data_IF_338277338892
#
_entry.id   IF_338277338892
#
_cell.length_a   1.000
_cell.length_b   1.000
_cell.length_c   1.000
_cell.angle_alpha   90.00
_cell.angle_beta   90.00
_cell.angle_gamma   90.00
#
_symmetry.space_group_name_H-M   'P 1'
#
loop_
_entity.id
_entity.type
_entity.pdbx_description
1 polymer ?
#
# COMPACT_ATOMS: atom_id res chain seq x y z
N UNK A 1 8.53 16.35 -16.16
CA UNK A 1 8.83 15.44 -14.94
C UNK A 1 10.45 14.59 -14.85
N UNK A 2 10.48 14.49 -13.92
CA UNK A 2 11.75 13.54 -13.95
C UNK A 2 10.87 12.07 -13.56
N UNK A 3 11.93 11.19 -12.52
CA UNK A 3 11.55 10.01 -12.55
C UNK A 3 10.47 9.92 -11.11
N UNK A 4 9.56 8.98 -11.27
CA UNK A 4 8.57 9.24 -10.36
C UNK A 4 8.96 8.68 -9.23
N UNK A 5 7.93 9.71 -8.03
CA UNK A 5 8.31 9.40 -6.91
C UNK A 5 8.07 7.94 -6.63
N UNK A 6 8.73 7.30 -5.32
CA UNK A 6 8.34 6.59 -4.62
C UNK A 6 7.19 6.27 -3.66
N UNK A 7 6.24 4.99 -3.83
CA UNK A 7 5.04 5.15 -2.54
C UNK A 7 5.36 3.91 -1.77
N UNK A 8 5.26 4.11 -0.76
CA UNK A 8 5.21 3.30 0.81
C UNK A 8 4.47 1.91 0.33
N UNK A 9 3.21 2.46 -0.46
CA UNK A 9 1.93 1.78 -0.49
C UNK A 9 2.06 0.62 -1.59
N UNK A 10 2.81 1.53 -2.85
CA UNK A 10 2.33 1.23 -4.49
C UNK A 10 3.96 1.22 -4.84
N UNK A 11 3.90 0.28 -5.82
CA UNK A 11 5.44 0.47 -6.66
C UNK A 11 5.04 0.66 -8.23
N UNK A 12 5.97 1.38 -8.71
CA UNK A 12 5.98 1.81 -10.37
C UNK A 12 5.67 0.70 -11.18
N UNK A 13 5.02 0.14 -12.42
CA UNK A 13 5.03 -0.91 -12.89
C UNK A 13 6.17 -0.52 -13.78
N UNK A 14 6.58 -1.83 -14.18
CA UNK A 14 7.75 -2.28 -14.74
C UNK A 14 8.51 -1.59 -16.02
N UNK A 15 6.58 -1.08 -16.87
CA UNK A 15 6.65 -0.32 -18.20
C UNK A 15 7.65 1.30 -18.13
N UNK A 16 7.65 1.99 -17.09
CA UNK A 16 8.27 2.81 -16.58
C UNK A 16 9.00 3.01 -15.73
N UNK A 17 9.56 1.65 -15.55
CA UNK A 17 11.06 1.49 -14.72
C UNK A 17 12.41 2.15 -15.04
N UNK A 18 12.17 1.87 -16.29
CA UNK A 18 13.26 2.33 -17.45
C UNK A 18 13.60 3.65 -17.79
N UNK A 19 12.58 4.52 -17.61
CA UNK A 19 12.27 5.97 -17.86
C UNK A 19 12.39 6.89 -17.05
N UNK A 20 12.97 7.97 -17.74
CA UNK A 20 13.52 8.92 -16.91
C UNK A 20 13.23 10.54 -16.80
N UNK A 21 12.30 10.79 -18.15
CA UNK A 21 11.82 11.68 -18.35
C UNK A 21 10.12 11.45 -18.94
N UNK A 22 9.70 12.02 -18.41
CA UNK A 22 8.31 12.38 -18.96
C UNK A 22 8.02 13.77 -19.05
N UNK A 23 6.87 13.95 -20.15
CA UNK A 23 6.61 14.94 -20.86
C UNK A 23 5.55 15.28 -19.99
N UNK A 24 5.12 17.00 -20.30
CA UNK A 24 3.79 17.11 -19.28
C UNK A 24 2.45 17.14 -19.95
N UNK A 25 1.78 15.98 -19.18
CA UNK A 25 0.61 15.57 -19.76
C UNK A 25 0.73 14.11 -18.94
N UNK A 26 2.29 13.39 -19.58
CA UNK A 26 2.24 12.01 -18.99
C UNK A 26 1.92 11.49 -17.91
N UNK A 27 1.03 9.97 -18.10
CA UNK A 27 0.73 9.37 -16.97
C UNK A 27 1.79 8.23 -16.76
N UNK A 28 1.57 7.60 -15.31
CA UNK A 28 2.56 6.49 -15.28
C UNK A 28 1.56 6.18 -14.18
N UNK A 29 0.91 4.68 -14.29
CA UNK A 29 0.96 3.59 -13.57
C UNK A 29 1.50 3.01 -12.42
N UNK A 30 1.03 2.56 -11.50
CA UNK A 30 1.70 1.81 -10.23
C UNK A 30 0.58 0.78 -10.13
N UNK A 31 0.96 -0.03 -9.32
CA UNK A 31 0.47 -1.23 -8.58
C UNK A 31 0.67 -1.30 -7.41
N UNK A 32 -0.22 -1.92 -6.40
CA UNK A 32 0.11 -1.91 -4.99
C UNK A 32 0.90 -2.98 -4.94
N UNK A 33 1.89 -2.51 -3.80
CA UNK A 33 2.82 -3.21 -2.94
C UNK A 33 2.24 -4.70 -2.62
N UNK A 34 3.12 -5.94 -2.44
CA UNK A 34 2.43 -7.31 -1.84
C UNK A 34 1.74 -6.88 -0.10
N UNK A 35 0.45 -6.95 0.26
CA UNK A 35 0.08 -6.94 1.49
C UNK A 35 -0.92 -5.48 1.76
N UNK A 36 -0.53 -5.04 0.26
CA UNK A 36 -1.77 -3.70 0.11
C UNK A 36 -2.95 -4.42 -0.98
N UNK A 37 -3.85 -3.61 -1.05
CA UNK A 37 -5.37 -4.14 -1.69
C UNK A 37 -5.51 -2.61 -2.37
N UNK A 38 -5.89 -2.82 -3.52
CA UNK A 38 -6.73 -1.33 -4.53
C UNK A 38 -7.71 -0.62 -3.75
N UNK A 39 -7.72 0.77 -3.28
CA UNK A 39 -9.37 0.88 -2.77
C UNK A 39 -9.84 1.45 -4.47
N UNK A 40 -11.11 0.98 -4.40
CA UNK A 40 -11.96 0.87 -5.05
C UNK A 40 -12.54 2.76 -5.32
N UNK A 41 -12.28 3.58 -6.52
CA UNK A 41 -12.50 4.45 -6.75
C UNK A 41 -11.38 6.02 -6.99
N UNK A 42 -10.44 5.37 -6.50
CA UNK A 42 -9.21 5.67 -6.94
C UNK A 42 -8.28 5.60 -7.70
N UNK A 43 -7.78 6.54 -8.51
CA UNK A 43 -6.82 6.30 -9.61
C UNK A 43 -5.54 5.81 -9.05
N UNK A 44 -5.12 4.81 -9.45
CA UNK A 44 -3.58 4.22 -9.48
C UNK A 44 -2.59 4.75 -10.40
N UNK A 45 -2.98 5.86 -10.70
CA UNK A 45 -1.94 6.63 -11.95
C UNK A 45 -1.52 8.21 -11.19
N UNK A 46 -0.10 8.44 -11.88
CA UNK A 46 0.63 10.20 -11.41
C UNK A 46 0.39 10.95 -13.02
N UNK A 47 0.35 11.97 -12.33
CA UNK A 47 -0.07 12.65 -14.25
C UNK A 47 1.21 13.78 -13.95
N UNK A 48 2.39 13.79 -14.72
CA UNK A 48 3.51 14.87 -14.47
C UNK A 48 2.19 16.16 -14.95
N UNK A 49 2.28 17.30 -14.06
CA UNK A 49 1.73 18.69 -14.51
C UNK A 49 2.62 19.69 -15.11
N UNK A 50 1.77 20.98 -15.42
CA UNK A 50 2.89 22.02 -16.03
C UNK A 50 4.07 22.64 -15.45
N UNK A 51 3.73 22.46 -13.80
CA UNK A 51 5.11 22.82 -13.22
C UNK A 51 5.98 21.57 -13.18
N UNK A 52 6.01 20.42 -13.72
CA UNK A 52 7.16 19.91 -13.79
C UNK A 52 7.72 19.08 -12.95
N UNK A 53 5.99 18.82 -11.57
CA UNK A 53 5.99 17.95 -10.88
C UNK A 53 5.03 16.91 -10.62
N UNK A 54 5.10 16.31 -10.70
CA UNK A 54 4.23 15.04 -10.09
C UNK A 54 2.95 14.93 -9.78
N UNK A 55 1.38 14.71 -9.85
CA UNK A 55 0.22 15.05 -9.53
C UNK A 55 0.25 14.34 -7.87
N UNK A 56 -0.64 14.82 -6.84
CA UNK A 56 -0.87 14.11 -6.06
C UNK A 56 -0.92 12.48 -5.81
N UNK A 57 -0.25 11.98 -5.21
CA UNK A 57 -0.44 10.06 -4.92
C UNK A 57 -1.46 10.13 -3.93
N UNK A 58 -3.02 10.01 -4.26
CA UNK A 58 -3.71 9.60 -3.58
C UNK A 58 -3.20 8.15 -2.99
N UNK A 59 -3.63 7.99 -1.46
CA UNK A 59 -3.64 6.20 -0.98
C UNK A 59 -4.55 5.65 -1.49
N UNK A 60 -4.28 5.03 -2.91
CA UNK A 60 -5.23 3.81 -3.81
C UNK A 60 -4.78 2.73 -3.46
N UNK A 61 -3.80 2.89 -2.68
CA UNK A 61 -3.54 1.18 -1.71
C UNK A 61 -4.05 1.47 -0.15
N UNK A 62 -4.20 0.06 0.04
CA UNK A 62 -4.51 0.03 2.05
C UNK A 62 -4.06 -1.42 2.00
N UNK A 63 -3.52 -1.36 3.56
CA UNK A 63 -3.57 -2.34 3.74
C UNK A 63 -4.51 -3.65 3.78
N UNK A 64 -3.68 -4.50 3.44
CA UNK A 64 -5.31 -6.16 3.71
C UNK A 64 -5.43 -6.39 4.87
N UNK A 65 -6.87 -6.22 5.56
CA UNK A 65 -7.04 -6.92 6.57
C UNK A 65 -6.86 -8.29 6.10
N UNK A 66 -6.00 -9.02 7.34
CA UNK A 66 -6.13 -10.26 7.98
C UNK A 66 -6.90 -10.72 8.42
N UNK A 67 -7.47 -11.99 8.74
CA UNK A 67 -8.04 -12.73 9.46
C UNK A 67 -8.03 -12.67 10.81
N UNK A 68 -9.25 -12.40 11.58
CA UNK A 68 -8.65 -13.00 13.17
C UNK A 68 -8.29 -14.46 13.09
N UNK A 69 -7.34 -14.06 13.99
CA UNK A 69 -6.81 -15.74 14.13
C UNK A 69 -7.19 -16.12 15.26
N UNK A 70 -7.60 -17.50 15.18
CA UNK A 70 -8.44 -18.64 16.44
C UNK A 70 -7.74 -18.26 17.45
N UNK A 71 -8.71 -18.12 18.75
CA UNK A 71 -8.16 -18.03 20.16
C UNK A 71 -7.38 -19.82 20.71
N UNK A 72 -6.22 -19.74 21.36
CA UNK A 72 -5.42 -21.10 21.46
C UNK A 72 -6.38 -21.50 22.61
N UNK A 73 -6.22 -22.88 22.22
CA UNK A 73 -7.36 -23.69 23.49
C UNK A 73 -6.50 -22.80 25.08
N UNK A 74 -7.64 -22.78 25.74
CA UNK A 74 -7.13 -21.83 27.28
C UNK A 74 -6.38 -20.93 26.91
N UNK A 75 -6.48 -20.15 26.37
CA UNK A 75 -6.01 -18.47 26.12
C UNK A 75 -6.84 -17.60 24.79
N UNK A 76 -6.67 -16.66 24.71
CA UNK A 76 -6.97 -15.62 24.39
C UNK A 76 -5.52 -14.96 23.31
N UNK A 77 -6.30 -14.49 22.27
CA UNK A 77 -5.78 -13.50 21.41
C UNK A 77 -5.61 -12.22 21.66
N UNK A 78 -4.51 -11.34 21.70
CA UNK A 78 -4.47 -10.16 21.91
C UNK A 78 -3.94 -8.82 21.09
N UNK A 79 -5.31 -8.54 20.34
CA UNK A 79 -4.94 -7.35 19.20
C UNK A 79 -4.19 -6.43 20.46
N UNK A 80 -3.16 -6.41 19.39
CA UNK A 80 -2.24 -5.27 20.03
C UNK A 80 -2.39 -3.09 19.20
N UNK A 81 -2.84 -3.42 18.00
CA UNK A 81 -3.11 -2.25 17.26
C UNK A 81 -4.25 -2.57 16.01
N UNK A 82 -3.74 -3.48 15.62
CA UNK A 82 -5.10 -3.77 14.18
C UNK A 82 -4.56 -4.93 13.78
N UNK A 83 -5.25 -5.86 13.00
CA UNK A 83 -4.79 -6.72 11.81
C UNK A 83 -4.66 -6.49 10.37
N UNK A 84 -4.25 -5.70 10.55
CA UNK A 84 -3.69 -5.18 8.88
C UNK A 84 -2.54 -5.86 8.76
N UNK A 85 -1.82 -5.95 7.42
CA UNK A 85 -0.40 -6.50 7.13
C UNK A 85 0.13 -5.26 7.81
N UNK A 86 1.41 -6.32 8.49
CA UNK A 86 2.16 -5.74 9.41
C UNK A 86 2.29 -5.50 10.80
N UNK A 87 0.76 -5.91 11.19
CA UNK A 87 0.64 -5.92 12.50
C UNK A 87 0.81 -6.84 12.85
N UNK A 88 1.60 -7.20 15.09
CA UNK A 88 2.13 -8.39 15.76
C UNK A 88 0.72 -8.10 16.60
N UNK A 89 0.07 -9.73 16.27
CA UNK A 89 -0.68 -9.94 17.67
C UNK A 89 0.01 -10.71 18.56
N UNK A 90 -0.37 -10.79 20.12
CA UNK A 90 0.02 -11.52 20.87
C UNK A 90 -0.71 -12.95 21.54
N UNK A 91 -0.09 -14.05 21.55
CA UNK A 91 -1.26 -14.97 22.31
C UNK A 91 -1.09 -14.78 23.68
N UNK A 92 -1.79 -15.64 24.20
CA UNK A 92 -1.78 -15.60 26.39
C UNK A 92 -2.82 -16.92 26.82
N UNK A 93 -2.21 -17.63 27.56
CA UNK A 93 -3.22 -18.43 27.60
C UNK A 93 -3.37 -17.92 28.93
N UNK A 94 -4.73 -18.78 29.54
CA UNK A 94 -5.35 -18.75 30.71
C UNK A 94 -4.40 -19.60 31.68
N UNK A 95 -4.73 -18.66 33.32
CA UNK A 95 -3.82 -19.35 34.42
C UNK A 95 -4.74 -20.15 34.82
N UNK A 96 -3.86 -21.53 35.01
CA UNK A 96 -4.15 -22.93 35.50
C UNK A 96 -4.79 -22.80 37.02
#
# INVERSE_FOLDING_TARGET
>A
CGAPPNLTFAELIREYRNQLEFAVGDTVRYSCRPGHSRRPGLPQTLTCLQNHTWSEALEFCKRKQCSHPDPPRNGRVVVLTDLLFGSTVNHTCDKG
#
